data_IF_642162585077
#
_entry.id   IF_642162585077
#
_cell.length_a   1.000
_cell.length_b   1.000
_cell.length_c   1.000
_cell.angle_alpha   90.00
_cell.angle_beta   90.00
_cell.angle_gamma   90.00
#
_symmetry.space_group_name_H-M   'P 1'
#
loop_
_entity.id
_entity.type
_entity.pdbx_description
1 polymer ?
#
# COMPACT_ATOMS: atom_id res chain seq x y z
N UNK A 1 34.31 33.23 58.40
CA UNK A 1 33.59 31.14 57.58
C UNK A 1 32.29 31.28 57.22
N UNK A 2 31.79 31.07 56.50
CA UNK A 2 30.71 31.24 55.71
C UNK A 2 30.37 29.52 55.64
N UNK A 3 29.87 28.71 56.73
CA UNK A 3 29.06 27.50 55.63
C UNK A 3 27.99 27.12 54.96
N UNK A 4 28.41 26.85 53.52
CA UNK A 4 27.27 26.07 52.33
C UNK A 4 26.50 24.77 53.16
N UNK A 5 25.66 25.28 53.42
CA UNK A 5 24.95 23.69 53.43
C UNK A 5 24.09 23.69 51.74
N UNK A 6 24.68 22.69 51.51
CA UNK A 6 24.07 21.75 50.37
C UNK A 6 22.97 21.02 50.43
N UNK A 7 21.96 21.37 50.19
CA UNK A 7 20.52 20.36 50.13
C UNK A 7 20.81 19.76 49.36
N UNK A 8 21.17 18.23 49.19
CA UNK A 8 20.30 17.48 48.14
C UNK A 8 18.60 17.32 47.65
N UNK A 9 18.37 17.83 47.05
CA UNK A 9 17.14 17.61 46.55
C UNK A 9 17.51 16.15 45.51
N UNK A 10 16.80 15.05 46.47
CA UNK A 10 16.75 13.46 45.71
C UNK A 10 15.54 13.54 45.09
N UNK A 11 15.34 13.95 43.88
CA UNK A 11 14.23 14.16 43.13
C UNK A 11 13.92 12.17 42.86
N UNK A 12 13.19 11.35 43.87
CA UNK A 12 12.59 9.92 43.51
C UNK A 12 11.66 10.09 42.67
N UNK A 13 12.06 10.29 41.20
CA UNK A 13 10.75 9.60 40.21
C UNK A 13 10.52 8.15 39.98
N UNK A 14 9.06 8.38 40.86
CA UNK A 14 8.13 6.99 40.95
C UNK A 14 7.78 6.97 39.16
N UNK A 15 8.44 6.36 38.97
CA UNK A 15 7.88 5.81 37.56
C UNK A 15 7.01 4.72 37.94
N UNK A 16 5.82 5.13 38.34
CA UNK A 16 5.07 3.90 38.17
C UNK A 16 4.78 2.99 37.15
N UNK A 17 5.87 1.97 37.37
CA UNK A 17 5.72 0.77 36.03
C UNK A 17 4.57 0.21 36.44
N UNK A 18 3.35 0.04 35.76
CA UNK A 18 2.17 -0.59 35.21
C UNK A 18 2.63 -2.30 35.45
N UNK A 19 2.72 -2.76 36.33
CA UNK A 19 2.26 -3.89 36.47
C UNK A 19 1.67 -4.93 35.43
N UNK A 20 2.07 -4.96 34.20
CA UNK A 20 1.37 -5.49 33.06
C UNK A 20 1.64 -7.02 33.48
N UNK A 21 0.27 -7.41 33.62
CA UNK A 21 -0.14 -9.16 33.00
C UNK A 21 -0.03 -9.55 32.26
N UNK A 22 1.21 -10.39 32.31
CA UNK A 22 1.41 -10.81 31.18
C UNK A 22 1.24 -12.35 31.05
N UNK A 23 0.40 -13.10 31.44
CA UNK A 23 -0.50 -14.12 31.34
C UNK A 23 -0.97 -14.50 29.77
N UNK A 24 -0.91 -15.55 29.18
CA UNK A 24 -2.04 -15.86 28.16
C UNK A 24 -3.35 -15.02 27.86
N UNK A 25 -3.71 -15.40 28.99
CA UNK A 25 -5.12 -14.77 29.03
C UNK A 25 -4.63 -13.28 29.09
N UNK A 26 -4.49 -12.32 29.41
CA UNK A 26 -4.40 -10.82 29.22
C UNK A 26 -4.03 -10.36 28.23
N UNK A 27 -2.97 -11.27 27.56
CA UNK A 27 -2.86 -11.12 26.06
C UNK A 27 -3.97 -11.02 25.20
N UNK A 28 -4.47 -12.15 25.25
CA UNK A 28 -5.52 -12.74 24.33
C UNK A 28 -6.88 -11.54 24.43
N UNK A 29 -7.21 -11.30 25.86
CA UNK A 29 -8.01 -10.49 25.97
C UNK A 29 -7.63 -9.00 24.96
N UNK A 30 -6.34 -8.27 25.63
CA UNK A 30 -5.95 -7.18 25.24
C UNK A 30 -5.75 -7.25 23.37
N UNK A 31 -5.31 -8.05 22.69
CA UNK A 31 -5.42 -8.23 21.44
C UNK A 31 -6.81 -8.15 20.93
N UNK A 32 -7.58 -8.87 21.59
CA UNK A 32 -8.98 -8.93 21.28
C UNK A 32 -9.55 -7.36 21.20
N UNK A 33 -9.74 -6.91 22.13
CA UNK A 33 -10.17 -5.35 22.38
C UNK A 33 -9.50 -4.22 21.68
N UNK A 34 -8.33 -4.47 21.43
CA UNK A 34 -7.35 -3.52 20.59
C UNK A 34 -8.18 -3.61 19.68
N UNK A 35 -8.73 -4.60 18.61
CA UNK A 35 -8.73 -5.04 17.52
C UNK A 35 -10.43 -4.35 17.65
N UNK A 36 -11.04 -4.86 18.27
CA UNK A 36 -12.85 -3.77 18.65
C UNK A 36 -12.74 -2.85 18.63
N UNK A 37 -12.22 -2.26 19.19
CA UNK A 37 -12.30 -0.65 19.30
C UNK A 37 -11.66 -0.40 18.67
N UNK A 38 -10.20 -0.53 17.57
CA UNK A 38 -9.88 -0.06 16.90
C UNK A 38 -9.45 -0.09 15.00
N UNK A 39 -9.71 -1.70 15.03
CA UNK A 39 -10.08 -2.11 13.31
C UNK A 39 -11.24 -1.47 13.04
N UNK A 40 -11.40 -1.65 11.61
CA UNK A 40 -12.33 -0.48 11.42
C UNK A 40 -13.31 -1.16 10.04
N UNK A 41 -12.48 -2.20 9.66
CA UNK A 41 -13.35 -3.31 8.82
C UNK A 41 -13.87 -4.43 8.78
N UNK A 42 -14.63 -4.67 9.88
CA UNK A 42 -15.46 -5.53 10.44
C UNK A 42 -16.32 -6.10 10.22
N UNK A 43 -16.89 -4.87 9.45
CA UNK A 43 -18.58 -5.17 8.45
C UNK A 43 -18.47 -5.63 6.71
N UNK A 44 -16.94 -5.27 6.62
CA UNK A 44 -16.89 -5.31 5.11
C UNK A 44 -15.78 -6.92 5.35
N UNK A 45 -15.14 -7.53 6.23
CA UNK A 45 -14.54 -8.71 6.59
C UNK A 45 -14.92 -9.60 7.50
N UNK A 46 -15.73 -9.62 8.05
CA UNK A 46 -16.67 -10.63 8.80
C UNK A 46 -17.25 -11.50 8.28
N UNK A 47 -17.92 -12.85 7.61
CA UNK A 47 -19.07 -12.90 7.16
C UNK A 47 -20.30 -12.44 7.98
N UNK A 48 -21.40 -12.39 7.11
CA UNK A 48 -22.65 -11.49 7.71
C UNK A 48 -23.34 -12.14 8.82
N UNK A 49 -22.85 -13.51 9.08
CA UNK A 49 -23.56 -14.34 10.38
C UNK A 49 -22.76 -14.15 12.05
N UNK A 50 -21.61 -13.66 11.27
CA UNK A 50 -20.54 -13.59 12.79
C UNK A 50 -20.39 -11.74 13.38
N UNK A 51 -19.70 -12.12 14.27
CA UNK A 51 -19.29 -10.93 14.96
C UNK A 51 -18.01 -11.10 15.71
N UNK A 52 -17.26 -10.09 15.68
CA UNK A 52 -16.23 -10.36 16.70
C UNK A 52 -16.34 -10.53 17.99
N UNK A 53 -16.83 -10.88 18.44
CA UNK A 53 -17.53 -11.42 20.09
C UNK A 53 -17.40 -12.76 19.68
N UNK A 54 -18.42 -13.17 18.72
CA UNK A 54 -18.28 -14.75 18.59
C UNK A 54 -16.89 -15.16 18.06
N UNK A 55 -16.12 -14.46 18.05
CA UNK A 55 -14.63 -14.74 17.52
C UNK A 55 -14.15 -15.08 18.51
N UNK A 56 -14.03 -13.92 19.58
CA UNK A 56 -13.92 -14.14 21.42
C UNK A 56 -14.04 -15.66 21.52
N UNK A 57 -15.71 -15.94 21.65
CA UNK A 57 -16.00 -17.25 22.04
C UNK A 57 -15.10 -18.23 21.72
N UNK A 58 -15.08 -18.39 20.46
CA UNK A 58 -14.56 -19.23 19.66
C UNK A 58 -12.57 -19.58 19.98
N UNK A 59 -12.39 -18.75 20.13
CA UNK A 59 -11.16 -18.90 20.50
C UNK A 59 -10.55 -18.81 22.10
N UNK A 60 -11.51 -18.34 22.96
CA UNK A 60 -11.28 -18.41 24.24
C UNK A 60 -10.79 -19.72 25.01
N UNK A 61 -11.52 -20.73 24.68
CA UNK A 61 -11.28 -22.30 25.19
C UNK A 61 -9.63 -22.45 25.05
N UNK A 62 -8.94 -21.79 23.85
CA UNK A 62 -7.75 -22.47 23.32
C UNK A 62 -7.08 -21.70 24.05
N UNK A 63 -7.14 -20.78 25.08
CA UNK A 63 -5.75 -20.28 25.64
C UNK A 63 -5.81 -20.98 27.42
N UNK A 64 -4.98 -21.33 27.86
CA UNK A 64 -4.53 -22.34 28.93
C UNK A 64 -3.53 -21.70 29.73
N UNK A 65 -3.22 -21.28 31.05
CA UNK A 65 -2.30 -20.14 31.85
C UNK A 65 -0.59 -21.39 31.23
N UNK A 66 -0.43 -22.51 31.36
CA UNK A 66 0.59 -23.23 31.37
C UNK A 66 0.78 -23.13 29.66
N UNK A 67 0.59 -22.49 28.83
CA UNK A 67 0.87 -22.66 27.21
C UNK A 67 1.87 -22.15 26.74
N UNK A 68 2.66 -22.15 25.94
CA UNK A 68 3.63 -21.26 25.37
C UNK A 68 4.30 -19.65 24.96
N UNK A 69 4.54 -19.05 24.40
CA UNK A 69 4.62 -18.45 23.98
C UNK A 69 4.23 -18.72 22.22
N UNK A 70 5.03 -19.97 21.66
CA UNK A 70 4.98 -20.30 20.11
C UNK A 70 3.06 -20.86 20.43
N UNK A 71 2.48 -21.38 21.25
CA UNK A 71 1.16 -22.16 21.41
C UNK A 71 0.24 -20.08 21.30
N UNK A 72 0.65 -19.61 22.39
CA UNK A 72 -0.05 -18.52 22.52
C UNK A 72 -0.12 -17.87 21.18
N UNK A 73 1.11 -17.27 20.55
CA UNK A 73 1.28 -16.89 19.56
C UNK A 73 0.50 -17.46 18.09
N UNK A 74 0.27 -18.98 17.58
CA UNK A 74 -0.31 -19.45 17.29
C UNK A 74 -1.96 -19.13 17.30
N UNK A 75 -2.26 -19.05 18.55
CA UNK A 75 -4.10 -18.70 18.95
C UNK A 75 -3.81 -17.40 18.54
N UNK A 76 -3.49 -16.67 18.83
CA UNK A 76 -3.50 -14.94 18.53
C UNK A 76 -3.42 -14.87 17.01
N UNK A 77 -2.62 -15.25 16.82
CA UNK A 77 -2.30 -15.51 14.81
C UNK A 77 -3.74 -16.06 14.50
N UNK A 78 -4.15 -17.05 14.42
CA UNK A 78 -5.53 -17.89 14.16
C UNK A 78 -6.86 -17.02 14.22
N UNK A 79 -6.63 -16.28 15.67
CA UNK A 79 -8.23 -15.21 15.46
C UNK A 79 -7.47 -14.08 14.59
N UNK A 80 -6.75 -13.52 14.28
CA UNK A 80 -6.74 -12.07 13.54
C UNK A 80 -6.77 -12.66 12.10
N UNK A 81 -6.28 -13.62 11.73
CA UNK A 81 -6.62 -14.89 10.20
C UNK A 81 -7.90 -14.13 9.99
N UNK A 82 -9.16 -14.42 11.28
CA UNK A 82 -10.47 -14.60 10.76
C UNK A 82 -10.73 -13.12 9.98
N UNK A 83 -9.87 -12.05 10.14
CA UNK A 83 -10.78 -10.52 9.07
C UNK A 83 -10.02 -10.83 7.88
N UNK A 84 -9.37 -11.56 7.35
CA UNK A 84 -8.86 -11.74 6.25
C UNK A 84 -8.10 -10.58 5.73
N UNK A 85 -7.20 -9.51 6.85
CA UNK A 85 -6.84 -8.47 6.10
C UNK A 85 -5.04 -8.10 6.25
N UNK A 86 -4.36 -7.90 4.57
CA UNK A 86 -3.22 -8.05 4.77
C UNK A 86 -2.32 -6.77 5.88
N UNK A 87 -3.34 -5.93 6.30
CA UNK A 87 -2.12 -5.05 7.07
C UNK A 87 -2.56 -5.62 8.65
N UNK A 88 -3.28 -6.71 8.75
CA UNK A 88 -3.84 -7.05 10.30
C UNK A 88 -2.10 -7.89 10.45
N UNK A 89 -1.59 -7.54 11.50
CA UNK A 89 0.14 -8.38 11.26
C UNK A 89 0.16 -8.40 12.84
N UNK A 90 0.53 -9.45 13.67
CA UNK A 90 1.55 -9.50 14.85
C UNK A 90 2.28 -9.87 14.69
N UNK A 91 3.46 -9.17 15.29
CA UNK A 91 4.84 -9.60 15.33
C UNK A 91 5.65 -9.50 16.88
N UNK A 92 6.51 -11.04 16.71
CA UNK A 92 6.97 -11.18 18.02
C UNK A 92 8.46 -10.98 17.79
N UNK A 93 9.35 -11.54 18.79
CA UNK A 93 10.37 -11.55 18.67
C UNK A 93 11.07 -12.98 17.56
N UNK A 94 10.44 -13.84 17.34
CA UNK A 94 10.67 -15.36 16.92
C UNK A 94 9.80 -16.03 15.67
N UNK A 95 8.81 -14.86 15.53
CA UNK A 95 7.69 -14.54 14.58
C UNK A 95 6.78 -13.67 13.91
N UNK A 96 6.73 -13.56 12.60
CA UNK A 96 5.46 -12.83 12.51
C UNK A 96 4.58 -13.19 11.40
N UNK A 97 3.42 -12.83 11.88
CA UNK A 97 2.07 -13.59 11.15
C UNK A 97 1.00 -12.04 10.48
N UNK A 98 1.14 -12.02 9.42
CA UNK A 98 -0.03 -11.69 8.42
C UNK A 98 -0.77 -12.27 7.20
N UNK A 99 -1.93 -11.41 7.14
CA UNK A 99 -2.78 -12.17 6.19
C UNK A 99 -2.29 -12.20 4.76
N UNK A 100 -1.85 -13.38 3.84
CA UNK A 100 -1.30 -12.81 2.52
C UNK A 100 -2.11 -13.70 1.02
N UNK A 101 -3.07 -14.65 1.65
CA UNK A 101 -4.18 -15.54 0.76
C UNK A 101 -4.70 -14.86 -0.53
N UNK A 102 -5.31 -13.40 -0.07
CA UNK A 102 -5.73 -12.67 -0.80
C UNK A 102 -4.61 -12.35 -2.13
N UNK A 103 -3.39 -12.80 -2.24
CA UNK A 103 -2.28 -12.49 -3.04
C UNK A 103 -1.97 -13.51 -3.86
N UNK A 104 -1.92 -14.63 -3.10
CA UNK A 104 -1.36 -15.76 -3.54
C UNK A 104 -2.62 -16.70 -4.23
N UNK A 105 -3.92 -16.22 -3.82
CA UNK A 105 -5.17 -16.88 -4.54
C UNK A 105 -5.23 -16.16 -5.95
N UNK A 106 -4.26 -15.43 -6.82
CA UNK A 106 -4.54 -14.77 -8.23
C UNK A 106 -3.13 -14.98 -9.11
N UNK A 107 -3.36 -15.05 -10.18
CA UNK A 107 -2.27 -14.66 -11.53
C UNK A 107 -1.28 -14.06 -11.31
N UNK A 108 0.15 -14.19 -11.18
CA UNK A 108 0.63 -12.63 -10.19
C UNK A 108 0.49 -11.60 -11.75
N UNK A 109 0.24 -11.89 -12.92
CA UNK A 109 -0.03 -11.37 -13.78
C UNK A 109 1.47 -10.22 -13.83
N UNK A 110 2.43 -11.13 -14.01
CA UNK A 110 3.91 -10.53 -14.32
C UNK A 110 4.97 -11.72 -14.78
N UNK A 111 6.01 -11.53 -15.53
CA UNK A 111 6.94 -12.26 -15.56
C UNK A 111 8.75 -10.63 -15.50
N UNK A 112 9.02 -11.53 -14.22
CA UNK A 112 10.35 -10.49 -13.86
C UNK A 112 11.21 -9.95 -14.79
N UNK A 113 11.39 -11.75 -15.53
CA UNK A 113 12.76 -11.63 -16.74
C UNK A 113 12.48 -11.07 -17.73
N UNK A 114 11.27 -11.02 -18.41
CA UNK A 114 10.78 -10.97 -19.27
C UNK A 114 10.64 -8.71 -19.24
N UNK A 115 9.75 -8.61 -18.17
CA UNK A 115 9.85 -7.03 -17.49
C UNK A 115 11.50 -6.58 -17.51
N UNK A 116 12.43 -7.38 -16.98
CA UNK A 116 13.66 -6.17 -16.89
C UNK A 116 13.86 -6.47 -18.70
N UNK A 117 13.71 -7.25 -19.06
CA UNK A 117 14.24 -7.40 -21.06
C UNK A 117 13.95 -5.74 -21.30
N UNK A 118 12.75 -5.49 -21.26
CA UNK A 118 12.44 -3.77 -22.33
C UNK A 118 13.05 -2.75 -21.27
N UNK A 119 13.50 -3.03 -19.97
CA UNK A 119 14.48 -2.22 -19.55
C UNK A 119 16.28 -1.48 -19.95
N UNK A 120 16.27 -3.17 -21.39
CA UNK A 120 17.21 -2.94 -21.60
C UNK A 120 18.45 -2.95 -20.69
N UNK A 121 20.00 -3.56 -21.26
CA UNK A 121 21.16 -3.46 -20.52
C UNK A 121 21.70 -1.92 -20.29
N UNK A 122 21.30 -0.64 -20.89
CA UNK A 122 21.07 0.52 -20.23
C UNK A 122 20.33 1.63 -20.10
N UNK A 123 19.62 0.61 -18.96
CA UNK A 123 18.46 1.29 -18.27
C UNK A 123 19.40 2.39 -17.07
N UNK A 124 18.49 3.27 -16.69
CA UNK A 124 18.99 4.53 -15.36
C UNK A 124 18.18 3.98 -13.99
N UNK A 125 19.18 4.27 -13.02
CA UNK A 125 18.80 4.28 -11.70
C UNK A 125 18.42 5.53 -11.54
N UNK A 126 17.49 5.91 -10.79
CA UNK A 126 17.52 7.52 -10.23
C UNK A 126 16.62 7.28 -8.81
N UNK A 127 17.51 7.00 -7.86
CA UNK A 127 17.50 6.69 -5.93
C UNK A 127 16.34 5.00 -6.58
N UNK A 128 15.30 5.17 -6.61
CA UNK A 128 14.11 4.25 -6.64
C UNK A 128 13.64 3.56 -7.90
N UNK A 129 13.43 4.59 -8.72
CA UNK A 129 13.01 4.65 -9.87
C UNK A 129 14.29 3.83 -10.82
N UNK A 130 13.61 2.69 -11.71
CA UNK A 130 14.29 2.01 -12.34
C UNK A 130 13.49 2.29 -13.79
N UNK A 131 14.48 3.01 -14.89
CA UNK A 131 13.84 3.30 -15.91
C UNK A 131 14.57 3.32 -17.29
N UNK A 132 13.98 3.07 -18.28
CA UNK A 132 14.55 3.22 -19.84
C UNK A 132 13.30 3.75 -20.78
N UNK A 133 13.71 4.17 -22.13
CA UNK A 133 12.93 4.28 -23.21
C UNK A 133 12.80 3.01 -23.57
N UNK A 134 11.84 2.73 -24.12
CA UNK A 134 11.83 1.55 -24.71
C UNK A 134 11.34 2.16 -26.37
N UNK A 135 12.00 1.53 -27.74
CA UNK A 135 11.79 1.81 -28.80
C UNK A 135 10.64 0.60 -29.41
N UNK A 136 9.67 1.28 -29.91
CA UNK A 136 8.91 0.04 -30.30
C UNK A 136 8.58 0.50 -31.99
N UNK A 137 9.24 1.22 -32.05
CA UNK A 137 9.30 1.28 -34.21
C UNK A 137 10.71 2.09 -34.57
N UNK A 138 11.13 0.98 -34.56
CA UNK A 138 12.71 1.24 -35.22
C UNK A 138 12.62 2.24 -36.37
N UNK A 139 11.78 2.01 -37.11
CA UNK A 139 12.12 3.14 -38.61
C UNK A 139 11.78 4.33 -37.72
N UNK A 140 11.00 4.82 -37.10
CA UNK A 140 10.75 6.34 -37.28
C UNK A 140 11.57 6.76 -35.22
N UNK A 141 12.28 5.82 -35.03
CA UNK A 141 12.71 6.32 -33.42
C UNK A 141 11.56 6.47 -32.46
N UNK A 142 10.39 6.34 -32.75
CA UNK A 142 9.44 6.01 -31.75
C UNK A 142 9.61 5.71 -30.78
N UNK A 143 9.70 6.60 -28.89
CA UNK A 143 9.81 5.45 -27.99
C UNK A 143 8.44 5.92 -26.94
N UNK A 144 8.77 5.25 -25.58
CA UNK A 144 7.97 5.38 -24.58
C UNK A 144 8.63 5.06 -23.61
N UNK A 145 8.55 5.65 -22.45
CA UNK A 145 9.17 5.61 -21.33
C UNK A 145 8.94 4.92 -20.74
N UNK A 146 9.90 3.98 -19.74
CA UNK A 146 9.05 3.08 -18.85
C UNK A 146 9.88 3.09 -17.45
N UNK A 147 9.16 3.32 -16.43
CA UNK A 147 9.72 3.34 -15.22
C UNK A 147 8.97 2.30 -14.15
N UNK A 148 9.90 1.61 -13.90
CA UNK A 148 9.68 0.95 -12.56
C UNK A 148 9.85 1.01 -11.37
N UNK A 149 8.90 1.38 -10.48
CA UNK A 149 8.77 1.45 -9.30
C UNK A 149 8.44 0.35 -8.17
N UNK A 150 9.41 -0.59 -7.35
CA UNK A 150 9.05 -1.89 -6.62
C UNK A 150 8.20 -2.00 -5.61
N UNK A 151 8.69 -0.44 -4.48
CA UNK A 151 8.50 0.01 -3.82
C UNK A 151 8.08 1.18 -3.14
N UNK A 152 7.07 1.56 -2.55
CA UNK A 152 6.33 2.82 -1.90
C UNK A 152 7.58 3.27 -0.53
N UNK A 153 8.50 2.49 0.08
CA UNK A 153 8.99 1.96 1.16
C UNK A 153 10.24 2.85 1.04
N UNK A 154 10.73 2.65 -0.56
CA UNK A 154 11.82 3.25 -1.35
C UNK A 154 11.60 4.80 -1.55
N UNK A 155 12.71 5.82 -0.94
CA UNK A 155 12.30 7.34 -1.20
C UNK A 155 12.32 7.73 -2.54
N UNK A 156 11.44 8.45 -2.66
CA UNK A 156 11.89 9.04 -3.73
C UNK A 156 11.26 10.53 -3.50
N UNK A 157 12.24 11.67 -4.47
CA UNK A 157 11.94 13.03 -4.54
C UNK A 157 12.03 13.57 -5.67
N UNK A 158 11.66 15.09 -5.43
CA UNK A 158 10.85 15.61 -7.20
C UNK A 158 12.49 15.33 -8.23
N UNK A 159 13.68 15.84 -7.62
CA UNK A 159 14.62 15.94 -8.58
C UNK A 159 14.91 14.72 -9.20
N UNK A 160 14.55 13.50 -7.98
CA UNK A 160 14.82 11.60 -9.14
C UNK A 160 13.54 11.79 -10.17
N UNK A 161 12.54 12.25 -9.77
CA UNK A 161 11.28 12.49 -10.86
C UNK A 161 11.33 13.13 -12.03
N UNK A 162 11.67 14.32 -11.67
CA UNK A 162 12.43 15.58 -13.03
C UNK A 162 13.40 14.69 -13.79
N UNK A 163 14.64 14.29 -13.39
CA UNK A 163 15.73 13.60 -14.13
C UNK A 163 15.20 12.23 -15.04
N UNK A 164 13.80 11.75 -14.70
CA UNK A 164 13.46 10.11 -15.54
C UNK A 164 12.53 11.09 -16.23
N UNK A 165 11.27 12.50 -15.77
CA UNK A 165 10.72 13.09 -16.90
C UNK A 165 11.33 13.78 -17.50
N UNK A 166 12.49 14.35 -17.61
CA UNK A 166 13.48 15.18 -18.44
C UNK A 166 14.01 13.95 -19.52
N UNK A 167 14.18 12.82 -19.32
CA UNK A 167 15.13 11.95 -20.57
C UNK A 167 14.16 11.47 -20.70
N UNK A 168 12.58 10.92 -20.99
CA UNK A 168 11.55 10.66 -21.53
C UNK A 168 10.69 12.31 -22.08
N UNK A 169 11.19 13.37 -22.59
CA UNK A 169 10.52 14.92 -23.25
C UNK A 169 10.18 14.27 -24.75
N UNK A 170 11.09 13.54 -25.41
CA UNK A 170 10.99 12.91 -26.52
C UNK A 170 10.11 11.80 -27.17
N UNK A 171 10.13 10.73 -25.68
CA UNK A 171 8.92 9.77 -25.27
C UNK A 171 7.27 9.96 -26.11
N UNK A 172 6.34 9.29 -26.58
CA UNK A 172 4.88 9.74 -26.83
C UNK A 172 4.13 9.92 -25.27
N UNK A 173 4.83 8.97 -24.37
CA UNK A 173 4.24 8.49 -23.26
C UNK A 173 4.98 8.35 -22.19
N UNK A 174 4.33 7.61 -20.82
CA UNK A 174 5.06 7.20 -20.18
C UNK A 174 3.97 5.87 -19.52
N UNK A 175 4.85 4.90 -19.32
CA UNK A 175 4.34 3.67 -18.51
C UNK A 175 5.11 3.46 -17.31
N UNK A 176 4.02 3.30 -16.28
CA UNK A 176 4.79 3.76 -15.15
C UNK A 176 4.60 2.20 -14.08
N UNK A 177 5.03 1.22 -14.11
CA UNK A 177 5.45 -0.32 -14.08
C UNK A 177 5.54 -0.56 -12.09
N UNK A 178 3.92 -0.21 -11.40
CA UNK A 178 3.53 -1.15 -10.31
C UNK A 178 3.36 -2.18 -9.64
N UNK A 179 3.24 -3.08 -10.50
CA UNK A 179 2.98 -4.28 -10.66
C UNK A 179 3.81 -4.99 -9.32
N UNK A 180 3.48 -5.93 -8.49
CA UNK A 180 3.95 -6.23 -7.23
C UNK A 180 4.92 -5.36 -5.83
N UNK A 181 3.97 -4.00 -6.37
CA UNK A 181 4.15 -3.26 -5.71
C UNK A 181 3.43 -3.09 -4.63
N UNK A 182 3.70 -3.71 -3.35
CA UNK A 182 3.27 -3.93 -2.01
C UNK A 182 3.31 -2.41 -0.88
N UNK A 183 3.12 -1.13 -1.63
CA UNK A 183 3.21 -0.22 -0.81
C UNK A 183 4.25 0.50 0.01
N UNK A 184 4.27 1.13 1.24
CA UNK A 184 4.86 2.28 1.27
C UNK A 184 4.46 2.97 2.20
N UNK A 185 5.06 3.99 1.59
CA UNK A 185 4.65 5.71 2.65
C UNK A 185 3.93 6.34 1.28
N UNK A 186 2.65 6.81 1.74
CA UNK A 186 1.72 7.22 0.71
C UNK A 186 2.43 9.02 0.70
N UNK A 187 3.37 9.66 1.31
CA UNK A 187 3.86 10.78 0.89
C UNK A 187 4.74 10.67 -0.29
N UNK A 188 5.65 9.65 -0.50
CA UNK A 188 5.92 8.99 -2.24
C UNK A 188 5.29 9.01 -3.01
N UNK A 189 4.16 7.70 -2.86
CA UNK A 189 2.83 8.24 -3.62
C UNK A 189 2.17 9.25 -4.05
N UNK A 190 2.36 10.72 -3.33
CA UNK A 190 1.80 12.09 -3.57
C UNK A 190 2.98 12.31 -4.14
N UNK A 191 4.02 12.48 -4.08
CA UNK A 191 5.08 12.79 -4.68
C UNK A 191 5.56 12.40 -5.68
N UNK A 192 5.47 11.45 -6.53
CA UNK A 192 4.80 10.84 -7.55
C UNK A 192 4.35 11.59 -8.84
N UNK A 193 2.49 11.03 -7.64
CA UNK A 193 1.45 11.37 -8.66
C UNK A 193 1.15 13.09 -8.68
N UNK A 194 1.67 13.62 -8.14
CA UNK A 194 2.02 15.21 -7.98
C UNK A 194 2.79 15.71 -9.36
N UNK A 195 3.75 15.18 -9.77
CA UNK A 195 3.81 15.42 -11.30
C UNK A 195 3.31 15.23 -12.40
N UNK A 196 2.07 14.51 -12.32
CA UNK A 196 0.97 14.32 -13.18
C UNK A 196 -0.49 14.72 -13.05
N UNK A 197 -0.38 15.65 -11.99
CA UNK A 197 -1.70 16.76 -12.21
C UNK A 197 -1.54 17.65 -12.35
N UNK A 198 -2.24 18.26 -13.41
CA UNK A 198 -2.18 19.73 -14.34
C UNK A 198 -3.09 20.94 -12.82
N UNK A 199 -3.87 20.34 -12.30
CA UNK A 199 -4.65 20.98 -11.23
C UNK A 199 -4.90 20.28 -10.06
N UNK A 200 -5.49 21.07 -8.70
CA UNK A 200 -5.97 20.40 -7.72
C UNK A 200 -7.25 19.17 -8.00
N UNK A 201 -7.42 18.23 -7.80
CA UNK A 201 -7.89 17.03 -7.84
C UNK A 201 -8.27 16.54 -6.90
N UNK A 202 -9.39 16.40 -6.73
CA UNK A 202 -9.88 15.49 -5.60
C UNK A 202 -9.57 14.07 -6.01
N UNK A 203 -9.00 13.11 -5.30
CA UNK A 203 -8.38 11.92 -5.44
C UNK A 203 -9.14 11.13 -4.52
N UNK A 204 -9.67 11.28 -3.91
CA UNK A 204 -11.16 10.14 -2.55
C UNK A 204 -11.10 10.70 -1.80
N UNK A 205 -11.88 9.89 -0.48
CA UNK A 205 -12.27 10.26 0.67
C UNK A 205 -11.66 9.33 2.03
N UNK A 206 -11.02 9.87 3.01
CA UNK A 206 -10.61 9.06 4.45
C UNK A 206 -11.30 9.24 5.23
N UNK A 207 -12.04 8.34 5.93
CA UNK A 207 -12.60 8.12 7.34
C UNK A 207 -12.13 7.34 8.47
N UNK A 208 -11.70 8.15 9.47
CA UNK A 208 -11.23 7.80 10.45
C UNK A 208 -11.95 7.21 12.00
N UNK A 209 -11.87 6.13 12.45
CA UNK A 209 -12.20 5.38 13.79
C UNK A 209 -12.09 6.64 14.34
N UNK A 210 -13.60 7.04 15.42
CA UNK A 210 -13.51 7.79 16.41
C UNK A 210 -14.05 7.52 17.84
N UNK A 211 -14.61 6.13 17.77
CA UNK A 211 -14.66 5.80 18.94
C UNK A 211 -15.10 4.65 19.11
N UNK A 212 -15.39 3.40 20.09
CA UNK A 212 -15.21 2.06 20.39
C UNK A 212 -15.87 1.48 19.20
N UNK A 213 -17.17 1.78 19.09
CA UNK A 213 -18.47 1.10 18.37
C UNK A 213 -17.97 0.75 17.30
N UNK A 214 -18.24 -0.25 16.36
CA UNK A 214 -17.52 -0.77 14.57
C UNK A 214 -18.31 0.35 13.60
N UNK A 215 -18.86 1.25 14.24
CA UNK A 215 -19.75 1.95 12.87
C UNK A 215 -19.50 3.47 13.11
N UNK A 216 -18.81 3.93 14.31
CA UNK A 216 -18.18 5.27 15.09
C UNK A 216 -16.72 5.58 14.12
N UNK A 217 -17.27 6.34 12.95
CA UNK A 217 -16.48 7.02 11.93
C UNK A 217 -16.62 8.73 12.02
N UNK A 218 -15.18 9.38 11.59
CA UNK A 218 -15.32 11.04 11.23
C UNK A 218 -16.33 10.89 10.26
N UNK A 219 -16.48 11.99 10.21
CA UNK A 219 -17.18 12.58 8.28
C UNK A 219 -15.74 12.29 7.68
N UNK A 220 -15.97 11.97 6.78
CA UNK A 220 -15.31 11.80 4.92
C UNK A 220 -14.14 13.00 4.88
N UNK A 221 -12.89 13.17 4.95
CA UNK A 221 -12.47 14.08 4.49
C UNK A 221 -11.86 14.08 3.70
N UNK A 222 -11.70 14.99 2.26
CA UNK A 222 -11.23 15.01 1.06
C UNK A 222 -9.67 14.68 1.11
N UNK A 223 -9.21 13.87 0.43
CA UNK A 223 -7.96 13.89 -0.22
C UNK A 223 -7.66 14.58 -1.70
N UNK A 224 -7.12 15.65 -1.45
CA UNK A 224 -6.75 16.08 -2.57
C UNK A 224 -4.84 16.23 -3.15
N UNK A 225 -5.21 15.88 -3.90
CA UNK A 225 -3.57 15.74 -5.16
C UNK A 225 -3.96 16.82 -5.54
N UNK A 226 -2.42 17.76 -5.42
CA UNK A 226 -2.06 18.77 -6.06
C UNK A 226 -0.53 18.89 -6.91
N UNK A 227 -0.70 19.82 -8.02
CA UNK A 227 -0.02 19.21 -9.26
C UNK A 227 1.76 20.03 -7.96
N UNK A 228 2.69 19.43 -8.62
CA UNK A 228 3.99 20.02 -7.96
C UNK A 228 4.41 20.92 -8.14
N UNK A 229 4.66 21.83 -7.23
CA UNK A 229 6.05 23.04 -7.46
C UNK A 229 7.19 23.03 -7.54
N UNK A 230 7.52 22.02 -8.09
CA UNK A 230 9.26 21.21 -8.15
C UNK A 230 9.60 20.71 -9.29
N UNK A 231 9.26 21.29 -10.70
CA UNK A 231 10.01 20.95 -11.69
C UNK A 231 9.08 20.56 -12.69
N UNK A 232 8.97 19.61 -13.70
CA UNK A 232 8.45 18.85 -14.39
C UNK A 232 6.81 18.47 -13.99
N UNK A 233 5.81 18.74 -14.84
CA UNK A 233 4.37 18.41 -15.01
C UNK A 233 4.27 17.88 -16.31
N UNK A 234 3.65 16.66 -16.20
CA UNK A 234 4.03 15.45 -17.60
C UNK A 234 3.02 15.57 -17.78
N UNK A 235 2.15 15.99 -19.11
CA UNK A 235 0.75 16.39 -19.68
C UNK A 235 0.74 14.80 -20.58
N UNK A 236 1.84 14.23 -20.81
CA UNK A 236 1.50 13.01 -22.15
C UNK A 236 0.95 12.48 -21.72
N UNK A 237 0.49 10.85 -22.50
CA UNK A 237 -0.32 9.94 -22.25
C UNK A 237 0.35 9.37 -20.92
N UNK A 238 -0.23 8.58 -20.37
CA UNK A 238 0.75 7.86 -19.13
C UNK A 238 -0.53 6.45 -18.93
N UNK A 239 0.38 5.41 -19.18
CA UNK A 239 -0.17 3.88 -18.24
C UNK A 239 0.22 3.69 -17.08
N UNK A 240 -0.26 3.06 -16.08
CA UNK A 240 0.10 2.38 -14.94
C UNK A 240 -0.58 0.93 -15.21
N UNK A 241 0.60 0.04 -15.17
CA UNK A 241 0.31 -0.92 -15.08
C UNK A 241 0.32 -1.68 -13.54
N UNK A 242 -0.89 -2.49 -13.20
CA UNK A 242 -1.54 -3.10 -12.21
C UNK A 242 -1.40 -4.46 -11.96
N UNK A 243 -1.38 -4.92 -10.78
CA UNK A 243 -1.63 -6.44 -10.52
C UNK A 243 -2.44 -6.48 -9.02
N UNK A 244 -2.83 -7.59 -9.01
CA UNK A 244 -2.91 -8.38 -7.54
C UNK A 244 -1.71 -7.81 -6.30
N UNK A 245 -0.87 -7.71 -6.78
CA UNK A 245 0.63 -7.65 -5.78
C UNK A 245 0.16 -5.91 -6.01
N UNK A 246 -0.59 -4.87 -5.81
CA UNK A 246 -0.27 -3.71 -6.05
C UNK A 246 -1.27 -3.08 -4.59
N UNK A 247 -0.67 -2.96 -3.58
CA UNK A 247 -1.08 -3.02 -1.87
C UNK A 247 -1.02 -1.84 -1.32
N UNK A 248 -1.73 -0.99 -1.01
CA UNK A 248 -1.32 -0.33 0.56
C UNK A 248 -0.93 1.20 -0.38
N UNK A 249 -0.05 1.92 0.24
CA UNK A 249 0.13 3.16 -0.09
C UNK A 249 0.46 3.18 -2.07
N UNK A 250 0.76 1.67 -2.34
CA UNK A 250 0.28 1.44 -4.26
C UNK A 250 -0.58 1.52 -4.44
N UNK A 251 -1.79 1.15 -4.24
CA UNK A 251 -3.33 1.28 -4.28
C UNK A 251 -4.01 2.76 -4.37
N UNK A 252 -3.39 3.41 -3.44
CA UNK A 252 -3.75 5.03 -3.27
C UNK A 252 -3.07 5.68 -4.21
N UNK A 253 -1.59 5.02 -4.65
CA UNK A 253 -0.95 5.43 -6.07
C UNK A 253 -2.07 5.45 -7.19
N UNK A 254 -2.39 4.32 -7.31
CA UNK A 254 -3.40 3.58 -8.65
C UNK A 254 -4.69 4.65 -8.60
N UNK A 255 -5.32 4.51 -7.37
CA UNK A 255 -6.28 5.69 -7.03
C UNK A 255 -5.99 6.99 -7.04
N UNK A 256 -5.26 7.99 -7.11
CA UNK A 256 -4.80 9.01 -7.31
C UNK A 256 -4.84 9.05 -8.63
N UNK A 257 -3.78 8.30 -9.63
CA UNK A 257 -3.60 8.16 -10.71
C UNK A 257 -5.08 8.20 -11.94
N UNK A 258 -5.49 7.24 -11.33
CA UNK A 258 -6.83 7.29 -12.08
C UNK A 258 -7.91 8.71 -12.25
N UNK A 259 -7.81 9.21 -11.55
CA UNK A 259 -8.43 10.40 -11.16
C UNK A 259 -7.72 11.58 -12.40
N UNK A 260 -6.96 11.59 -13.06
CA UNK A 260 -6.25 12.16 -14.03
C UNK A 260 -6.62 12.11 -15.42
N UNK A 261 -6.61 12.82 -16.58
CA UNK A 261 -7.37 12.27 -17.41
C UNK A 261 -6.97 11.83 -18.84
N UNK A 262 -5.61 12.26 -18.35
CA UNK A 262 -4.06 11.59 -19.26
C UNK A 262 -3.72 9.97 -18.81
N UNK A 263 -4.13 9.50 -17.39
CA UNK A 263 -3.82 8.00 -17.43
C UNK A 263 -4.86 7.40 -17.49
N UNK A 264 -4.10 5.97 -17.96
CA UNK A 264 -4.78 4.91 -18.00
C UNK A 264 -4.52 3.90 -17.06
N UNK A 265 -5.45 3.19 -15.99
CA UNK A 265 -4.77 1.78 -15.56
C UNK A 265 -5.03 0.45 -16.37
N UNK A 266 -4.40 -0.07 -16.43
CA UNK A 266 -4.01 -1.87 -17.23
C UNK A 266 -3.28 -2.85 -16.22
N UNK A 267 -4.24 -3.69 -16.82
CA UNK A 267 -3.73 -5.10 -16.24
C UNK A 267 -4.94 -5.62 -15.50
N UNK A 268 -4.44 -6.05 -14.06
CA UNK A 268 -5.44 -6.52 -13.31
C UNK A 268 -6.11 -5.91 -11.80
N UNK A 269 -6.86 -5.88 -11.60
CA UNK A 269 -7.77 -5.24 -10.19
C UNK A 269 -6.49 -5.43 -9.19
N UNK A 270 -6.02 -4.19 -8.73
CA UNK A 270 -4.73 -3.92 -7.28
C UNK A 270 -5.34 -4.71 -6.21
N UNK A 271 -4.09 -5.25 -5.29
CA UNK A 271 -4.55 -6.13 -4.16
C UNK A 271 -5.81 -5.31 -2.99
N UNK A 272 -5.97 -4.04 -3.27
CA UNK A 272 -6.73 -3.28 -1.85
C UNK A 272 -6.06 -2.55 -0.98
N UNK A 273 -6.25 -2.37 0.46
CA UNK A 273 -5.73 -2.39 1.46
C UNK A 273 -5.79 -0.70 1.75
N UNK A 274 -6.96 -0.40 1.62
CA UNK A 274 -6.94 1.29 1.81
C UNK A 274 -7.41 2.06 3.18
N UNK A 275 -6.69 1.25 4.02
CA UNK A 275 -6.78 1.41 5.65
C UNK A 275 -5.42 2.17 6.02
N UNK A 276 -5.53 2.96 6.57
CA UNK A 276 -4.54 3.63 7.23
C UNK A 276 -3.57 3.11 8.36
N UNK A 277 -2.87 2.16 8.48
CA UNK A 277 -2.73 1.39 9.41
C UNK A 277 -2.53 2.15 11.01
N UNK A 278 -2.85 1.35 11.72
CA UNK A 278 -2.54 1.69 13.29
C UNK A 278 -1.48 0.89 14.05
N UNK A 279 -0.64 1.33 15.22
CA UNK A 279 -0.19 0.13 15.76
C UNK A 279 -0.63 -0.20 17.14
N UNK A 280 -0.52 -1.09 18.31
CA UNK A 280 -0.37 -1.62 19.52
C UNK A 280 0.40 -2.50 20.13
N UNK A 281 0.93 -2.55 21.37
CA UNK A 281 1.69 -3.39 21.89
C UNK A 281 0.80 -3.84 23.73
N UNK A 282 1.14 -5.62 22.88
CA UNK A 282 0.02 -6.22 24.31
C UNK A 282 1.58 -6.38 25.05
N UNK A 283 0.49 -6.27 26.45
CA UNK A 283 1.39 -6.88 27.57
C UNK A 283 2.36 -7.10 27.59
N UNK A 284 2.85 -8.48 26.58
CA UNK A 284 3.83 -9.07 26.50
C UNK A 284 5.06 -8.73 25.39
N UNK A 285 4.54 -7.31 25.17
CA UNK A 285 5.55 -6.60 24.54
C UNK A 285 5.48 -6.77 22.74
N UNK A 286 4.55 -7.49 22.80
CA UNK A 286 4.37 -8.32 20.85
C UNK A 286 3.41 -6.57 20.11
N UNK A 287 3.84 -6.74 18.81
CA UNK A 287 3.09 -5.32 18.12
C UNK A 287 2.39 -6.19 17.79
N UNK A 288 1.14 -5.70 17.66
CA UNK A 288 0.16 -5.48 16.67
C UNK A 288 -0.04 -4.39 15.95
N UNK A 289 -0.69 -4.92 14.86
CA UNK A 289 -0.82 -3.53 13.49
C UNK A 289 -1.96 -3.56 13.10
N UNK A 290 -2.65 -2.93 12.29
CA UNK A 290 -3.91 -3.23 11.82
C UNK A 290 -4.78 -1.84 11.08
N UNK A 291 -5.77 -1.90 10.22
CA UNK A 291 -6.48 -1.06 9.36
C UNK A 291 -7.08 -0.12 10.59
N UNK A 292 -7.17 1.17 10.93
CA UNK A 292 -7.59 2.37 11.68
C UNK A 292 -8.01 3.16 11.00
N UNK A 293 -8.54 3.13 9.55
CA UNK A 293 -9.13 4.45 9.01
C UNK A 293 -9.69 3.35 7.57
N UNK A 294 -10.99 3.68 6.77
CA UNK A 294 -11.51 3.67 5.43
C UNK A 294 -10.74 4.73 4.55
N UNK A 295 -10.56 4.25 3.31
CA UNK A 295 -10.25 5.16 2.08
C UNK A 295 -11.21 5.05 1.17
N UNK A 296 -11.74 5.72 0.39
CA UNK A 296 -12.57 5.84 -0.61
C UNK A 296 -12.55 6.22 -1.85
N UNK A 297 -12.87 6.21 -2.48
CA UNK A 297 -12.68 6.63 -4.35
C UNK A 297 -13.53 8.52 -4.26
N UNK A 298 -13.62 8.97 -5.42
CA UNK A 298 -14.49 10.29 -5.77
C UNK A 298 -15.64 9.83 -5.31
N UNK A 299 -16.29 8.87 -5.55
CA UNK A 299 -17.50 8.02 -5.40
C UNK A 299 -18.30 7.87 -4.72
N UNK A 300 -17.59 7.81 -3.31
CA UNK A 300 -17.83 7.31 -2.09
C UNK A 300 -17.50 5.67 -2.16
N UNK A 301 -16.87 4.95 -2.85
CA UNK A 301 -16.97 3.32 -2.94
C UNK A 301 -15.58 3.25 -2.18
N UNK A 302 -15.75 2.15 -1.00
CA UNK A 302 -14.37 1.29 -0.61
C UNK A 302 -13.59 0.98 -1.56
N UNK A 303 -12.11 1.34 -1.37
CA UNK A 303 -11.08 0.88 -1.78
C UNK A 303 -10.59 -0.43 -1.08
N UNK A 304 -10.69 -1.04 -0.27
CA UNK A 304 -9.86 -2.07 0.11
C UNK A 304 -10.25 -3.28 -0.16
N UNK A 305 -10.31 -3.60 -1.10
CA UNK A 305 -10.77 -4.39 -2.06
C UNK A 305 -9.79 -4.90 -3.14
N UNK A 306 -9.57 -3.72 -3.55
CA UNK A 306 -8.72 -2.91 -4.78
C UNK A 306 -9.38 -2.08 -5.79
N UNK A 307 -8.44 -1.58 -6.69
CA UNK A 307 -9.15 -0.62 -7.63
C UNK A 307 -9.07 -1.45 -8.84
N UNK A 308 -10.36 -1.27 -9.61
CA UNK A 308 -10.25 -2.11 -11.28
C UNK A 308 -9.82 -1.20 -11.81
N UNK A 309 -8.91 -1.79 -13.14
CA UNK A 309 -8.17 -1.10 -14.10
C UNK A 309 -9.09 -0.86 -15.37
N UNK A 310 -9.18 0.15 -16.14
CA UNK A 310 -9.51 0.88 -17.16
C UNK A 310 -9.49 -0.37 -18.29
N UNK A 311 -8.11 -0.49 -18.30
CA UNK A 311 -8.18 -1.89 -19.02
C UNK A 311 -7.85 -2.59 -18.99
N UNK A 312 -8.33 -4.10 -18.65
CA UNK A 312 -8.16 -5.78 -18.05
C UNK A 312 -7.30 -6.57 -19.22
N UNK A 313 -6.14 -6.83 -19.17
CA UNK A 313 -5.15 -7.55 -19.84
C UNK A 313 -4.41 -8.28 -18.63
N UNK A 314 -4.51 -9.82 -19.12
CA UNK A 314 -4.26 -10.53 -18.49
C UNK A 314 -2.50 -11.16 -19.49
N UNK A 315 -1.51 -11.43 -18.91
CA UNK A 315 -0.05 -11.77 -19.45
C UNK A 315 -0.37 -13.21 -20.38
N UNK A 316 0.08 -13.53 -21.38
CA UNK A 316 -0.07 -14.61 -22.65
C UNK A 316 1.22 -15.58 -21.91
N UNK A 317 1.48 -16.56 -22.03
CA UNK A 317 2.08 -17.28 -21.63
C UNK A 317 2.97 -17.28 -23.27
N UNK A 318 2.03 -17.59 -24.41
CA UNK A 318 2.64 -17.07 -25.68
C UNK A 318 3.55 -16.37 -26.15
N UNK A 319 3.49 -15.05 -25.18
CA UNK A 319 3.63 -13.82 -25.40
C UNK A 319 5.17 -13.51 -24.66
N UNK A 320 5.34 -14.10 -23.15
CA UNK A 320 6.55 -14.98 -22.57
C UNK A 320 7.04 -15.75 -23.39
N UNK A 321 6.85 -16.70 -24.33
CA UNK A 321 7.97 -17.58 -24.64
C UNK A 321 8.80 -16.75 -26.01
N UNK A 322 8.07 -16.10 -26.17
CA UNK A 322 8.57 -14.67 -27.04
C UNK A 322 9.64 -14.02 -26.81
N UNK A 323 9.84 -13.92 -25.55
CA UNK A 323 10.05 -12.67 -25.04
C UNK A 323 9.68 -11.06 -24.47
N UNK A 324 8.23 -11.17 -24.74
CA UNK A 324 7.15 -10.13 -23.92
C UNK A 324 5.99 -9.75 -23.43
N UNK A 325 6.13 -8.95 -22.83
CA UNK A 325 5.22 -8.60 -21.79
C UNK A 325 3.60 -8.26 -22.71
N UNK A 326 2.68 -9.07 -22.11
CA UNK A 326 1.34 -8.64 -23.02
C UNK A 326 1.25 -7.37 -22.40
N UNK A 327 1.21 -7.07 -21.28
CA UNK A 327 1.01 -5.89 -20.50
C UNK A 327 1.52 -4.49 -21.33
N UNK A 328 2.87 -5.04 -20.84
CA UNK A 328 3.72 -3.42 -21.62
C UNK A 328 3.46 -2.81 -23.23
N UNK A 329 2.77 -4.32 -24.11
CA UNK A 329 2.70 -4.50 -25.77
C UNK A 329 1.62 -3.33 -25.22
N UNK A 330 0.85 -4.11 -24.88
CA UNK A 330 -0.82 -3.05 -24.90
C UNK A 330 -0.77 -1.67 -24.34
N UNK A 331 0.17 -1.40 -23.24
CA UNK A 331 0.67 -0.30 -22.84
C UNK A 331 0.83 0.76 -23.84
N UNK A 332 1.85 0.35 -24.76
CA UNK A 332 2.95 0.99 -25.82
C UNK A 332 1.37 1.22 -26.77
N UNK A 333 0.06 0.51 -27.41
CA UNK A 333 -0.82 0.47 -27.99
C UNK A 333 -1.63 1.96 -27.86
N UNK A 334 -2.00 1.86 -25.87
CA UNK A 334 -2.84 2.88 -25.57
C UNK A 334 -2.11 4.06 -25.35
N UNK A 335 -0.86 4.34 -25.19
CA UNK A 335 0.14 5.48 -25.58
C UNK A 335 0.36 6.14 -26.51
N UNK A 336 0.30 5.07 -27.75
CA UNK A 336 0.64 5.24 -29.28
C UNK A 336 -1.01 5.99 -29.69
N UNK A 337 -1.95 5.53 -29.76
CA UNK A 337 -3.46 5.67 -29.99
C UNK A 337 -3.77 7.05 -29.08
N UNK A 338 -3.82 7.43 -28.15
CA UNK A 338 -4.05 8.72 -27.10
C UNK A 338 -3.38 9.81 -27.55
N UNK A 339 -1.80 9.29 -28.29
CA UNK A 339 -0.54 10.80 -28.49
C UNK A 339 -1.05 10.83 -29.67
N UNK A 340 -1.87 10.40 -30.84
CA UNK A 340 -2.51 11.32 -31.95
C UNK A 340 -3.55 11.70 -31.54
N UNK A 341 -3.93 11.64 -30.66
CA UNK A 341 -5.58 12.60 -30.83
C UNK A 341 -5.03 13.95 -29.78
N UNK A 342 -4.18 14.21 -28.86
CA UNK A 342 -3.88 15.15 -28.00
C UNK A 342 -2.88 16.05 -29.34
N UNK A 343 -3.81 17.59 -29.72
CA UNK A 343 -2.85 18.17 -30.29
C UNK A 343 -1.56 18.87 -29.84
#
# INVERSE_FOLDING_TARGET
MLSLVLLGLVCLSCSTEKDYNLSPRANFDALWHELDVGYCYFQEKLPADSTWEMMHQKYLPRISEGMSSYELFDVLSALMMELKDGHVTLYSSFDTKAYDEWRASYPSNVDRQVRFRYLGSAYRIARSLVYAPIEYNEHQKDSVGLIYYSSFSNVVGHNNINAVLQSFQNCRGVIIDIRDNGGGSLSNAFTLASHFAEKETLVGYTSYKTGPGHCEFSSPKSTILKPTKYGILWKKPVVVLTNRGVYSAANDFALFMKQLPQVTLLGDTTGGGGGLPRGSELPNGWRLRYSGSKTMDPEGNQVEFGIPPDIKVSLKESDIEKGKDTLIEEAIKVIVEKSKSTP
#
